data_IF_632212125906
#
_entry.id   IF_632212125906
#
_cell.length_a   1.000
_cell.length_b   1.000
_cell.length_c   1.000
_cell.angle_alpha   90.00
_cell.angle_beta   90.00
_cell.angle_gamma   90.00
#
_symmetry.space_group_name_H-M   'P 1'
#
loop_
_entity.id
_entity.type
_entity.pdbx_description
1 polymer ?
#
# COMPACT_ATOMS: atom_id res chain seq x y z
N UNK A 1 -5.22 26.02 11.82
CA UNK A 1 -4.60 26.40 10.92
C UNK A 1 -3.41 25.51 11.85
N UNK A 2 -2.95 23.79 11.66
CA UNK A 2 -1.85 23.34 12.90
C UNK A 2 -1.07 24.55 13.63
N UNK A 3 -0.50 25.50 12.72
CA UNK A 3 0.83 26.54 13.65
C UNK A 3 -0.16 27.43 14.45
N UNK A 4 -1.12 27.39 14.75
CA UNK A 4 -1.50 28.46 15.88
C UNK A 4 -2.19 27.61 17.06
N UNK A 5 -1.98 26.23 16.88
CA UNK A 5 -2.41 25.47 18.30
C UNK A 5 -0.20 25.60 18.73
N UNK A 6 -1.14 25.13 20.36
CA UNK A 6 0.05 24.60 21.62
C UNK A 6 0.50 23.57 20.39
N UNK A 7 1.71 22.84 21.33
CA UNK A 7 2.42 21.67 20.76
C UNK A 7 1.85 20.14 21.83
N UNK A 8 1.44 20.92 22.55
CA UNK A 8 0.40 19.76 23.70
C UNK A 8 -0.95 19.93 23.18
N UNK A 9 -1.36 20.71 22.66
CA UNK A 9 -2.88 20.87 21.66
C UNK A 9 -2.64 19.73 20.48
N UNK A 10 -1.68 20.23 19.90
CA UNK A 10 -1.42 19.34 17.89
C UNK A 10 -1.18 18.12 18.56
N UNK A 11 -0.23 17.30 19.94
CA UNK A 11 -0.03 16.28 20.24
C UNK A 11 -1.48 15.76 20.85
N UNK A 12 -2.29 15.99 21.35
CA UNK A 12 -3.66 15.84 21.98
C UNK A 12 -4.59 15.46 20.76
N UNK A 13 -4.73 16.01 19.74
CA UNK A 13 -5.61 15.82 18.52
C UNK A 13 -4.86 14.62 17.62
N UNK A 14 -3.23 14.81 17.84
CA UNK A 14 -2.86 13.88 16.62
C UNK A 14 -2.70 12.22 17.40
N UNK A 15 -2.69 12.45 18.58
CA UNK A 15 -3.04 10.83 19.33
C UNK A 15 -4.40 10.44 19.18
N UNK A 16 -5.46 11.31 18.70
CA UNK A 16 -7.39 10.89 18.22
C UNK A 16 -7.00 10.71 16.72
N UNK A 17 -6.29 10.98 16.25
CA UNK A 17 -6.38 10.72 14.45
C UNK A 17 -6.87 9.25 14.18
N UNK A 18 -6.22 8.13 14.63
CA UNK A 18 -6.83 6.79 14.26
C UNK A 18 -7.88 6.50 14.83
N UNK A 19 -8.38 6.66 15.68
CA UNK A 19 -9.61 7.07 16.49
C UNK A 19 -11.12 7.73 15.16
N UNK A 20 -10.35 8.82 15.32
CA UNK A 20 -10.92 9.69 14.36
C UNK A 20 -11.51 9.45 13.05
N UNK A 21 -10.17 8.63 12.27
CA UNK A 21 -10.20 8.16 10.96
C UNK A 21 -10.92 6.57 11.25
N UNK A 22 -10.72 5.70 11.76
CA UNK A 22 -11.47 4.76 11.91
C UNK A 22 -13.08 5.50 12.27
N UNK A 23 -13.62 5.92 13.11
CA UNK A 23 -15.20 6.43 13.40
C UNK A 23 -15.62 6.69 12.02
N UNK A 24 -14.79 7.55 11.29
CA UNK A 24 -15.38 8.20 10.10
C UNK A 24 -15.85 7.21 8.74
N UNK A 25 -14.69 6.37 8.72
CA UNK A 25 -15.08 4.68 8.05
C UNK A 25 -16.34 4.66 8.62
N UNK A 26 -16.80 4.38 9.84
CA UNK A 26 -17.61 3.94 10.41
C UNK A 26 -18.99 4.30 9.83
N UNK A 27 -18.59 6.07 10.20
CA UNK A 27 -19.77 6.72 9.29
C UNK A 27 -19.89 6.69 7.45
N UNK A 28 -19.37 6.32 6.73
CA UNK A 28 -19.41 5.86 5.47
C UNK A 28 -20.05 4.64 4.99
N UNK A 29 -19.45 3.73 6.07
CA UNK A 29 -20.27 2.41 6.14
C UNK A 29 -21.40 2.50 6.27
N UNK A 30 -22.03 2.95 6.99
CA UNK A 30 -23.32 3.28 7.86
C UNK A 30 -24.04 3.58 6.80
N UNK A 31 -23.85 5.09 6.33
CA UNK A 31 -24.54 6.00 5.35
C UNK A 31 -24.64 4.58 4.13
N UNK A 32 -23.72 4.44 3.62
CA UNK A 32 -23.70 3.31 2.22
C UNK A 32 -24.89 2.30 3.11
N UNK A 33 -24.67 2.05 3.35
CA UNK A 33 -25.38 0.82 4.12
C UNK A 33 -27.29 1.12 4.30
N UNK A 34 -27.45 1.85 4.83
CA UNK A 34 -28.57 3.10 5.19
C UNK A 34 -29.27 3.72 3.75
N UNK A 35 -28.35 3.83 2.76
CA UNK A 35 -28.82 4.58 1.59
C UNK A 35 -28.73 2.81 0.46
N UNK A 36 -28.32 2.16 0.77
CA UNK A 36 -29.14 0.68 -0.03
C UNK A 36 -30.29 -0.13 0.33
N UNK A 37 -30.56 0.27 1.72
CA UNK A 37 -31.90 0.13 2.01
C UNK A 37 -33.22 0.96 1.84
N UNK A 38 -32.55 2.36 1.05
CA UNK A 38 -33.48 3.25 0.39
C UNK A 38 -33.31 4.91 1.50
N UNK A 39 -32.90 4.62 2.10
CA UNK A 39 -33.12 6.22 2.57
C UNK A 39 -32.38 6.98 1.61
N UNK A 40 -32.69 8.29 1.54
CA UNK A 40 -32.18 9.45 1.33
C UNK A 40 -32.42 10.32 1.91
N UNK A 41 -31.06 11.56 1.56
CA UNK A 41 -30.60 12.63 2.34
C UNK A 41 -30.69 13.75 0.99
N UNK A 42 -31.06 15.15 1.44
CA UNK A 42 -31.13 16.13 0.75
C UNK A 42 -29.59 16.21 0.07
N UNK A 43 -29.40 16.69 -1.30
CA UNK A 43 -27.92 16.89 -1.77
C UNK A 43 -26.96 15.21 -1.71
N UNK A 44 -27.59 14.73 -1.41
CA UNK A 44 -26.96 13.36 -2.01
C UNK A 44 -27.66 12.27 -3.05
N UNK A 45 -26.91 11.48 -3.28
CA UNK A 45 -27.40 10.54 -4.33
C UNK A 45 -26.41 9.01 -4.51
N UNK A 46 -26.98 7.73 -4.06
CA UNK A 46 -26.72 6.44 -4.04
C UNK A 46 -26.24 6.63 -5.58
N UNK A 47 -25.27 6.28 -6.27
CA UNK A 47 -24.69 5.45 -7.43
C UNK A 47 -23.85 4.11 -7.81
N UNK A 48 -24.09 3.97 -8.48
CA UNK A 48 -22.71 2.65 -9.23
C UNK A 48 -21.95 2.97 -8.85
N UNK A 49 -20.83 2.35 -8.19
CA UNK A 49 -19.48 2.24 -8.54
C UNK A 49 -18.55 2.08 -9.52
N UNK A 50 -17.55 3.01 -9.46
CA UNK A 50 -16.58 2.94 -10.86
C UNK A 50 -16.62 1.78 -11.40
N UNK A 51 -17.18 0.98 -12.36
CA UNK A 51 -16.55 -0.59 -12.72
C UNK A 51 -15.44 -0.50 -13.83
N UNK A 52 -14.63 -1.37 -13.74
CA UNK A 52 -13.43 -1.92 -14.28
C UNK A 52 -13.81 -2.73 -14.87
N UNK A 53 -13.05 -2.18 -16.19
CA UNK A 53 -13.20 -3.67 -16.97
C UNK A 53 -12.47 -4.67 -16.70
N UNK A 54 -12.79 -5.84 -16.91
CA UNK A 54 -12.18 -6.89 -17.10
C UNK A 54 -12.03 -8.16 -17.87
N UNK A 55 -11.16 -8.94 -18.14
CA UNK A 55 -11.32 -9.84 -19.54
C UNK A 55 -12.01 -10.95 -19.02
N UNK A 56 -12.56 -11.22 -19.70
CA UNK A 56 -14.10 -12.64 -18.91
C UNK A 56 -12.90 -13.81 -19.57
N UNK A 57 -11.94 -13.55 -20.55
CA UNK A 57 -11.10 -14.74 -20.68
C UNK A 57 -10.00 -14.50 -20.93
N UNK A 58 -9.20 -14.53 -20.40
CA UNK A 58 -7.85 -13.48 -20.92
C UNK A 58 -7.29 -14.72 -21.81
N UNK A 59 -7.15 -15.97 -21.84
CA UNK A 59 -6.62 -16.89 -23.00
C UNK A 59 -7.57 -17.13 -24.21
N UNK A 60 -8.58 -16.67 -24.18
CA UNK A 60 -9.61 -16.54 -25.44
C UNK A 60 -8.82 -15.54 -26.07
N UNK A 61 -8.67 -14.38 -25.21
CA UNK A 61 -8.48 -12.97 -25.58
C UNK A 61 -7.07 -13.00 -26.30
N UNK A 62 -6.16 -13.62 -25.59
CA UNK A 62 -5.19 -14.34 -26.29
C UNK A 62 -4.96 -14.52 -27.99
N UNK A 63 -5.97 -15.90 -27.75
CA UNK A 63 -6.27 -16.50 -28.89
C UNK A 63 -6.53 -15.72 -29.86
N UNK A 64 -7.55 -14.69 -29.56
CA UNK A 64 -8.13 -13.95 -30.54
C UNK A 64 -7.21 -13.11 -31.36
N UNK A 65 -6.26 -12.59 -30.59
CA UNK A 65 -5.43 -11.39 -30.67
C UNK A 65 -4.40 -12.50 -31.69
N UNK A 66 -3.80 -13.73 -31.39
CA UNK A 66 -2.99 -14.45 -32.01
C UNK A 66 -3.44 -14.52 -33.68
N UNK A 67 -4.81 -14.97 -33.58
CA UNK A 67 -5.17 -15.23 -34.91
C UNK A 67 -5.49 -13.74 -36.11
N UNK A 68 -5.63 -12.86 -35.36
CA UNK A 68 -5.34 -11.78 -35.62
C UNK A 68 -4.04 -10.81 -36.05
N UNK A 69 -3.29 -11.94 -35.85
CA UNK A 69 -1.77 -11.90 -36.08
C UNK A 69 -1.23 -10.49 -35.38
N UNK A 70 -1.27 -10.07 -34.05
CA UNK A 70 -1.08 -9.45 -33.09
C UNK A 70 0.07 -9.88 -32.57
N UNK A 71 1.53 -9.50 -32.53
CA UNK A 71 2.69 -10.92 -31.99
C UNK A 71 2.29 -10.16 -30.40
N UNK A 72 2.60 -11.09 -29.49
CA UNK A 72 2.49 -11.69 -28.35
C UNK A 72 3.07 -10.88 -27.14
N UNK A 73 4.36 -10.04 -27.79
CA UNK A 73 4.53 -8.67 -26.97
C UNK A 73 3.93 -7.42 -26.72
N UNK A 74 2.79 -7.34 -27.91
CA UNK A 74 2.19 -6.18 -28.04
C UNK A 74 0.61 -6.59 -27.21
N UNK A 75 0.46 -7.71 -26.27
CA UNK A 75 -0.15 -7.74 -25.54
C UNK A 75 -0.23 -8.16 -24.03
N UNK A 76 0.75 -8.71 -24.22
CA UNK A 76 1.25 -9.34 -23.26
C UNK A 76 2.67 -8.55 -22.48
N UNK A 77 2.92 -8.54 -20.76
CA UNK A 77 3.71 -7.64 -20.45
C UNK A 77 4.51 -9.18 -19.74
N UNK A 78 6.17 -8.99 -20.38
CA UNK A 78 7.05 -10.04 -19.39
C UNK A 78 7.51 -9.19 -18.17
N UNK A 79 7.25 -9.79 -16.70
CA UNK A 79 7.32 -9.15 -15.44
C UNK A 79 8.20 -9.80 -14.94
N UNK A 80 9.25 -9.13 -14.03
CA UNK A 80 10.31 -9.92 -13.32
C UNK A 80 9.76 -10.16 -12.21
N UNK A 81 9.44 -11.71 -11.14
CA UNK A 81 9.07 -12.21 -9.82
C UNK A 81 9.23 -10.95 -8.80
N UNK A 82 8.44 -11.44 -8.24
CA UNK A 82 8.82 -10.43 -7.10
C UNK A 82 9.95 -11.10 -6.26
N UNK A 83 10.64 -10.04 -5.18
CA UNK A 83 11.52 -10.53 -4.35
C UNK A 83 11.31 -12.06 -3.69
N UNK A 84 10.10 -12.16 -3.06
CA UNK A 84 10.18 -13.73 -2.79
C UNK A 84 9.80 -14.47 -3.22
N UNK A 85 9.85 -14.71 -5.00
CA UNK A 85 9.44 -15.74 -5.70
C UNK A 85 10.52 -15.91 -6.12
N UNK A 86 11.70 -14.91 -6.26
CA UNK A 86 12.98 -15.36 -6.86
C UNK A 86 13.70 -15.99 -5.86
N UNK A 87 13.30 -16.12 -4.27
CA UNK A 87 14.24 -15.66 -3.13
C UNK A 87 14.03 -17.24 -2.87
N UNK A 88 13.17 -17.68 -3.04
CA UNK A 88 12.50 -19.15 -2.89
C UNK A 88 12.61 -20.24 -3.85
N UNK A 89 13.05 -19.39 -5.46
CA UNK A 89 13.54 -20.25 -6.84
C UNK A 89 14.64 -20.42 -6.63
N UNK A 90 15.74 -19.14 -6.09
CA UNK A 90 17.56 -19.25 -5.97
C UNK A 90 17.90 -20.31 -4.53
N UNK A 91 16.97 -19.62 -3.82
CA UNK A 91 17.00 -20.35 -2.32
C UNK A 91 17.90 -18.95 -2.00
N UNK A 92 17.75 -19.16 -0.32
CA UNK A 92 18.11 -17.64 0.44
C UNK A 92 19.81 -17.40 0.18
N UNK A 93 20.51 -18.68 0.37
CA UNK A 93 21.90 -18.75 0.22
C UNK A 93 22.50 -17.97 -0.97
N UNK A 94 21.89 -18.66 -2.43
CA UNK A 94 22.15 -18.26 -3.76
C UNK A 94 21.55 -17.00 -3.94
N UNK A 95 20.35 -16.83 -2.90
CA UNK A 95 19.79 -15.27 -3.71
C UNK A 95 20.31 -14.09 -3.07
N UNK A 96 21.34 -14.54 -2.02
CA UNK A 96 22.20 -13.24 -1.41
C UNK A 96 23.20 -13.60 -2.16
N UNK A 97 23.98 -14.38 -2.35
CA UNK A 97 25.45 -14.23 -2.82
C UNK A 97 24.86 -13.76 -4.76
N UNK A 98 23.90 -13.94 -5.27
CA UNK A 98 23.98 -13.78 -6.44
C UNK A 98 22.84 -12.05 -6.85
N UNK A 99 21.81 -11.94 -5.99
CA UNK A 99 20.94 -10.96 -6.12
C UNK A 99 21.52 -10.04 -4.77
N UNK A 100 22.16 -10.25 -4.13
CA UNK A 100 22.04 -9.36 -2.59
C UNK A 100 22.40 -8.10 -3.08
N UNK A 101 23.36 -7.45 -4.01
CA UNK A 101 23.71 -6.49 -4.50
C UNK A 101 22.79 -5.62 -5.32
N UNK A 102 21.59 -6.61 -5.44
CA UNK A 102 20.58 -5.65 -6.75
C UNK A 102 19.22 -5.98 -5.74
N UNK A 103 19.37 -6.16 -4.47
CA UNK A 103 18.34 -5.64 -3.34
C UNK A 103 18.51 -4.32 -2.93
N UNK A 104 17.73 -3.33 -2.88
CA UNK A 104 17.49 -2.04 -1.92
C UNK A 104 16.72 -2.34 -1.07
N UNK A 105 16.73 -2.19 -0.22
CA UNK A 105 16.34 -2.39 1.47
C UNK A 105 15.87 -0.85 1.38
N UNK A 106 14.48 0.05 0.75
CA UNK A 106 14.34 1.31 0.95
C UNK A 106 14.27 1.51 2.39
N UNK A 107 14.39 2.97 3.11
CA UNK A 107 14.29 2.82 4.58
C UNK A 107 12.76 3.06 4.41
N UNK A 108 11.95 2.37 5.43
CA UNK A 108 11.06 2.76 5.85
C UNK A 108 10.44 4.12 6.00
N UNK A 109 9.28 4.96 5.64
CA UNK A 109 8.95 6.12 5.61
C UNK A 109 8.64 6.91 6.91
N UNK A 110 9.26 7.55 7.44
CA UNK A 110 9.47 8.09 8.63
C UNK A 110 8.20 8.69 9.00
N UNK A 111 8.25 7.82 9.98
CA UNK A 111 6.38 8.16 10.99
C UNK A 111 6.74 9.09 12.48
N UNK A 112 5.67 9.87 13.26
CA UNK A 112 6.05 9.83 14.81
C UNK A 112 4.94 8.85 14.87
N UNK A 113 5.67 8.96 16.73
CA UNK A 113 4.87 7.74 17.24
C UNK A 113 5.25 7.86 19.05
N UNK A 114 4.84 7.43 19.64
CA UNK A 114 5.03 7.47 20.83
C UNK A 114 6.50 7.08 21.64
N UNK A 115 6.61 7.61 22.49
CA UNK A 115 8.52 7.30 23.16
C UNK A 115 7.97 5.61 23.78
N UNK A 116 6.85 5.16 24.01
CA UNK A 116 6.64 3.61 24.08
C UNK A 116 7.11 2.86 22.80
N UNK A 117 7.15 3.05 22.25
CA UNK A 117 7.42 2.43 20.72
C UNK A 117 9.15 1.75 21.09
N UNK A 118 9.03 0.58 20.74
CA UNK A 118 10.63 0.10 20.65
C UNK A 118 11.19 0.47 19.71
N UNK A 119 10.76 1.10 18.58
CA UNK A 119 12.17 1.50 17.58
C UNK A 119 13.08 2.29 17.59
N UNK A 120 14.11 2.08 17.64
CA UNK A 120 15.07 3.52 17.49
C UNK A 120 14.75 5.12 17.11
N UNK A 121 14.46 6.06 17.38
CA UNK A 121 14.51 7.18 16.72
C UNK A 121 15.23 7.64 16.00
N UNK A 122 15.05 8.09 14.82
CA UNK A 122 15.70 8.73 13.93
C UNK A 122 16.78 9.93 14.39
N UNK A 123 18.03 9.75 13.98
CA UNK A 123 19.01 10.15 14.09
C UNK A 123 20.27 9.36 14.88
N UNK A 124 21.31 9.80 15.80
CA UNK A 124 22.10 9.21 16.14
C UNK A 124 21.83 7.68 16.48
N UNK A 125 20.66 7.22 17.05
CA UNK A 125 20.49 5.84 17.50
C UNK A 125 20.16 5.04 16.51
N UNK A 126 19.40 5.09 15.43
CA UNK A 126 19.57 4.65 14.53
C UNK A 126 20.58 4.24 13.78
N UNK A 127 21.22 5.27 13.76
CA UNK A 127 22.71 5.21 12.92
C UNK A 127 23.30 4.36 13.85
N UNK A 128 23.52 3.88 14.88
CA UNK A 128 24.33 3.45 15.33
C UNK A 128 23.40 1.88 14.98
N UNK A 129 22.39 1.36 15.00
CA UNK A 129 22.25 0.03 14.41
C UNK A 129 22.42 0.07 13.19
N UNK A 130 22.48 1.09 12.36
CA UNK A 130 22.58 0.97 10.94
C UNK A 130 24.37 0.58 10.63
N UNK A 131 25.25 0.96 11.37
CA UNK A 131 26.74 0.65 11.52
C UNK A 131 26.62 -0.72 12.01
N UNK A 132 25.87 -1.14 12.60
CA UNK A 132 26.27 -2.35 13.44
C UNK A 132 25.82 -2.84 12.42
N UNK A 133 24.70 -3.33 11.87
CA UNK A 133 24.04 -4.08 10.57
C UNK A 133 24.79 -4.21 8.88
N UNK A 134 26.23 -3.03 9.25
CA UNK A 134 27.08 -3.56 7.77
C UNK A 134 27.72 -4.77 8.11
N UNK A 135 27.74 -5.94 8.61
CA UNK A 135 28.88 -6.83 8.69
C UNK A 135 28.08 -8.46 7.54
#
# INVERSE_FOLDING_TARGET
DPHLLSDEDLLAIYNQIPMLTDWAKSVDEYILAQALKGKKWSGYKLVAGRSQRKWIDPDEVEKILKSKRFRKKDYTQTKLLGIPAIEKLVGKSAFQEVLGEQVLIPPGKPTVVPESDKRPAFGIDQAKIDFDTEI
#
